data_IF_323240558383
#
_entry.id   IF_323240558383
#
_cell.length_a   1.000
_cell.length_b   1.000
_cell.length_c   1.000
_cell.angle_alpha   90.00
_cell.angle_beta   90.00
_cell.angle_gamma   90.00
#
_symmetry.space_group_name_H-M   'P 1'
#
loop_
_entity.id
_entity.type
_entity.pdbx_description
1 polymer ?
#
# COMPACT_ATOMS: atom_id res chain seq x y z
N UNK A 1 8.58 12.61 1.88
CA UNK A 1 7.45 13.32 2.08
C UNK A 1 7.76 14.89 2.63
N UNK A 2 8.35 14.97 3.46
CA UNK A 2 9.20 16.78 3.49
C UNK A 2 9.46 17.21 2.16
N UNK A 3 10.19 16.60 1.72
CA UNK A 3 10.73 18.12 0.31
C UNK A 3 9.14 17.83 -0.41
N UNK A 4 8.33 17.75 -0.05
CA UNK A 4 7.18 17.38 -0.73
C UNK A 4 5.60 18.49 -0.73
N UNK A 5 6.11 18.56 1.26
CA UNK A 5 5.13 19.07 1.90
C UNK A 5 4.06 17.66 2.03
N UNK A 6 4.22 16.68 2.46
CA UNK A 6 3.03 15.79 2.87
C UNK A 6 4.16 15.93 4.29
N UNK A 7 2.71 15.50 5.22
CA UNK A 7 2.80 15.39 6.47
C UNK A 7 2.60 14.00 6.85
N UNK A 8 1.95 13.38 6.34
CA UNK A 8 1.17 12.15 6.80
C UNK A 8 1.19 11.46 4.99
N UNK A 9 0.86 10.39 4.59
CA UNK A 9 0.64 9.72 3.99
C UNK A 9 -0.53 8.40 3.73
N UNK A 10 -1.11 8.28 3.13
CA UNK A 10 -2.11 7.27 2.91
C UNK A 10 -2.31 6.31 1.66
N UNK A 11 -1.11 5.11 1.86
CA UNK A 11 -0.79 4.06 0.80
C UNK A 11 -1.86 2.95 1.06
N UNK A 12 -2.02 2.67 0.02
CA UNK A 12 -3.07 1.29 -0.92
C UNK A 12 -2.45 0.30 -1.46
N UNK A 13 -1.32 1.02 -2.10
CA UNK A 13 -0.57 0.05 -3.53
C UNK A 13 0.31 -0.66 -2.46
N UNK A 14 -0.17 -2.53 -2.88
CA UNK A 14 0.65 -3.53 -2.16
C UNK A 14 1.90 -3.23 -2.51
N UNK A 15 2.57 -2.42 -3.64
CA UNK A 15 3.64 -2.24 -4.07
C UNK A 15 4.09 -0.95 -3.37
N UNK A 16 3.80 -0.13 -3.38
CA UNK A 16 4.39 0.86 -2.39
C UNK A 16 4.48 0.74 -0.86
N UNK A 17 3.39 -0.20 -0.24
CA UNK A 17 3.21 -0.78 1.34
C UNK A 17 5.15 -1.43 1.49
N UNK A 18 4.91 -2.22 0.11
CA UNK A 18 6.24 -3.36 0.64
C UNK A 18 7.83 -2.83 0.29
N UNK A 19 7.19 -1.41 -0.46
CA UNK A 19 8.61 -0.87 -0.32
C UNK A 19 8.84 -0.04 1.03
N UNK A 20 7.99 0.23 1.20
CA UNK A 20 8.09 1.22 2.62
C UNK A 20 8.71 0.64 3.48
N UNK A 21 7.92 -0.37 3.93
CA UNK A 21 7.48 -1.47 4.91
C UNK A 21 8.30 -2.78 5.09
N UNK A 22 8.64 -3.54 3.70
CA UNK A 22 9.60 -4.79 3.39
C UNK A 22 8.43 -5.96 3.66
N UNK A 23 7.20 -5.58 4.17
CA UNK A 23 6.00 -6.58 4.53
C UNK A 23 5.73 -6.73 3.33
N UNK A 24 4.64 -8.50 3.06
CA UNK A 24 4.34 -8.75 2.31
C UNK A 24 2.67 -9.61 2.50
N UNK A 25 1.64 -9.27 2.34
CA UNK A 25 0.33 -10.05 2.58
C UNK A 25 -0.31 -10.40 1.16
N UNK A 26 -1.29 -11.15 0.99
CA UNK A 26 -1.59 -11.26 0.32
C UNK A 26 -1.71 -10.75 -1.09
N UNK A 27 -0.84 -10.24 -1.71
CA UNK A 27 -0.67 -9.55 -2.49
C UNK A 27 -1.60 -9.46 -3.80
N UNK A 28 -2.01 -10.08 -4.77
CA UNK A 28 -2.83 -10.73 -5.59
C UNK A 28 -4.43 -10.22 -5.23
N UNK A 29 -4.63 -10.84 -3.90
CA UNK A 29 -6.16 -10.23 -3.69
C UNK A 29 -5.89 -8.80 -3.13
N UNK A 30 -4.75 -8.35 -2.10
CA UNK A 30 -5.33 -6.80 -2.28
C UNK A 30 -5.36 -5.75 -3.40
N UNK A 31 -4.54 -6.32 -4.63
CA UNK A 31 -4.08 -5.78 -5.58
C UNK A 31 -5.85 -5.45 -6.54
N UNK A 32 -6.69 -6.06 -6.26
CA UNK A 32 -7.83 -6.78 -6.40
C UNK A 32 -9.24 -5.36 -5.41
N UNK A 33 -8.71 -5.33 -4.23
CA UNK A 33 -9.44 -5.13 -2.81
C UNK A 33 -9.01 -3.79 -2.46
N UNK A 34 -8.36 -2.86 -3.15
CA UNK A 34 -7.85 -1.71 -2.38
C UNK A 34 -9.14 -1.18 -1.66
N UNK A 35 -9.02 -0.24 -0.22
CA UNK A 35 -8.26 -0.53 0.71
C UNK A 35 -8.59 -1.63 1.69
N UNK A 36 -8.42 -2.99 1.57
CA UNK A 36 -8.30 -3.84 2.63
C UNK A 36 -7.46 -3.94 3.37
N UNK A 37 -6.07 -2.96 2.62
CA UNK A 37 -4.70 -2.99 3.44
C UNK A 37 -4.40 -1.82 3.41
N UNK A 38 -3.86 -0.78 4.05
CA UNK A 38 -3.62 0.31 3.98
C UNK A 38 -2.23 0.79 5.02
N UNK A 39 -0.76 1.93 4.50
CA UNK A 39 -0.10 2.08 5.66
C UNK A 39 -0.36 3.86 5.75
N UNK A 40 -0.64 3.92 6.93
CA UNK A 40 -0.59 5.75 7.36
C UNK A 40 1.15 5.71 7.60
N UNK A 41 1.49 6.31 7.09
CA UNK A 41 3.21 7.07 6.53
C UNK A 41 3.41 8.18 7.68
N UNK A 42 3.86 8.47 8.36
CA UNK A 42 4.47 10.21 8.48
C UNK A 42 6.04 9.69 8.52
N UNK A 43 6.87 10.84 8.58
CA UNK A 43 8.02 11.64 8.56
C UNK A 43 8.93 10.91 9.76
N UNK A 44 8.33 10.32 10.74
CA UNK A 44 8.90 9.60 12.11
C UNK A 44 7.88 8.15 12.41
N UNK A 45 6.77 7.84 11.94
CA UNK A 45 6.41 6.90 12.40
C UNK A 45 5.47 5.89 11.30
N UNK A 46 5.12 4.49 11.18
CA UNK A 46 4.34 4.23 10.22
C UNK A 46 3.66 3.49 11.04
N UNK A 47 2.38 3.28 10.62
CA UNK A 47 1.28 2.15 10.84
C UNK A 47 0.62 1.29 9.66
N UNK A 48 0.36 0.31 10.11
CA UNK A 48 0.27 -0.85 9.04
C UNK A 48 -1.03 -1.27 9.26
N UNK A 49 -2.30 -1.04 8.51
CA UNK A 49 -3.36 -1.42 8.75
C UNK A 49 -3.91 -3.06 7.96
N UNK A 50 -3.69 -3.99 8.77
CA UNK A 50 -4.27 -5.45 8.06
C UNK A 50 -5.39 -5.72 8.37
N UNK A 51 -5.51 -6.59 7.18
CA UNK A 51 -6.80 -7.01 6.65
C UNK A 51 -7.20 -7.89 8.09
N UNK A 52 -8.61 -7.38 8.45
CA UNK A 52 -9.62 -8.74 9.26
C UNK A 52 -9.47 -10.05 9.26
N UNK A 53 -9.67 -10.47 8.16
CA UNK A 53 -9.77 -12.37 8.04
C UNK A 53 -8.69 -12.68 8.06
N UNK A 54 -7.16 -12.28 8.57
CA UNK A 54 -6.09 -13.05 9.25
C UNK A 54 -5.82 -12.27 9.91
N UNK A 55 -5.76 -13.62 10.96
CA UNK A 55 -5.28 -13.76 12.38
C UNK A 55 -3.53 -13.43 12.37
N UNK A 56 -3.12 -12.52 11.16
CA UNK A 56 -1.50 -12.65 10.87
C UNK A 56 -1.30 -10.84 11.30
N UNK A 57 -1.84 -10.25 11.91
CA UNK A 57 -1.21 -8.98 13.02
C UNK A 57 0.16 -9.59 13.17
N UNK A 58 0.52 -10.95 13.18
CA UNK A 58 2.08 -11.22 13.15
C UNK A 58 3.09 -11.11 12.09
N UNK A 59 2.45 -10.74 11.16
CA UNK A 59 2.95 -10.94 10.06
C UNK A 59 3.64 -9.23 9.72
N UNK A 60 3.17 -8.19 10.05
CA UNK A 60 3.93 -7.14 9.92
C UNK A 60 4.33 -6.35 11.59
N UNK A 61 4.38 -7.83 12.74
CA UNK A 61 4.93 -7.43 13.69
C UNK A 61 6.75 -7.76 13.71
N UNK A 62 7.41 -7.31 14.23
CA UNK A 62 9.24 -7.28 13.79
C UNK A 62 9.27 -7.28 13.26
N UNK A 63 9.05 -6.58 12.02
CA UNK A 63 9.80 -5.24 10.94
C UNK A 63 9.81 -4.34 11.49
N UNK A 64 11.31 -3.79 11.67
CA UNK A 64 11.52 -2.75 12.14
C UNK A 64 11.26 -1.73 11.44
N UNK A 65 10.75 -1.19 10.49
CA UNK A 65 10.00 -0.23 9.60
C UNK A 65 8.80 -0.10 9.98
N UNK A 66 7.71 -0.90 10.64
CA UNK A 66 6.70 -0.79 11.54
C UNK A 66 6.49 -0.64 12.87
N UNK A 67 6.08 0.58 13.13
CA UNK A 67 6.04 0.60 14.52
C UNK A 67 4.98 0.08 15.07
N UNK A 68 3.44 0.55 14.46
CA UNK A 68 2.50 -0.09 14.83
C UNK A 68 1.54 -1.17 13.77
N UNK A 69 0.83 -1.80 14.38
CA UNK A 69 -0.09 -2.79 13.52
C UNK A 69 -1.41 -2.65 14.16
N UNK A 70 -2.43 -2.22 13.35
CA UNK A 70 -3.75 -1.88 13.71
C UNK A 70 -4.78 -3.00 12.59
N UNK A 71 -5.93 -2.87 13.25
CA UNK A 71 -7.12 -3.89 11.87
C UNK A 71 -7.45 -2.53 11.23
N UNK A 72 -7.17 -3.18 9.64
CA UNK A 72 -7.98 -2.44 8.84
C UNK A 72 -9.43 -2.81 8.76
N UNK A 73 -10.31 -1.49 8.62
CA UNK A 73 -11.57 -1.75 8.20
C UNK A 73 -11.64 -1.54 6.95
N UNK A 74 -12.66 -2.32 5.94
CA UNK A 74 -12.16 -2.76 4.74
C UNK A 74 -13.55 -1.70 4.17
N UNK A 75 -13.08 -0.62 3.46
CA UNK A 75 -14.51 0.15 2.49
C UNK A 75 -14.61 -0.36 1.09
N UNK A 76 -14.66 -1.54 1.09
CA UNK A 76 -14.88 -2.22 -0.35
C UNK A 76 -16.34 -2.46 -0.65
N UNK A 77 -17.06 -2.50 -1.56
CA UNK A 77 -17.99 -2.62 -2.09
C UNK A 77 -18.36 -4.01 -1.57
N UNK A 78 -17.62 -5.05 -1.62
CA UNK A 78 -17.34 -6.23 -2.22
C UNK A 78 -17.90 -6.48 -0.06
N UNK A 79 -17.00 -6.06 0.48
CA UNK A 79 -17.21 -6.30 2.45
C UNK A 79 -17.97 -5.20 2.82
N UNK A 80 -18.87 -4.44 1.91
CA UNK A 80 -19.86 -3.56 2.54
C UNK A 80 -21.09 -3.55 2.14
N UNK A 81 -21.34 -3.80 0.66
CA UNK A 81 -22.35 -3.99 -0.12
C UNK A 81 -23.13 -2.99 -0.10
N UNK A 82 -24.34 -2.46 0.04
CA UNK A 82 -25.08 -1.44 -0.27
C UNK A 82 -25.11 -0.17 0.97
N UNK A 83 -24.62 -0.80 1.72
CA UNK A 83 -24.18 0.19 3.02
C UNK A 83 -22.85 1.11 2.99
N UNK A 84 -22.21 0.93 1.58
CA UNK A 84 -20.63 1.37 1.31
C UNK A 84 -20.32 3.15 1.42
N UNK A 85 -21.52 3.41 1.77
CA UNK A 85 -21.42 5.27 1.73
C UNK A 85 -21.52 5.67 3.29
N UNK A 86 -21.96 4.88 3.76
CA UNK A 86 -22.06 5.10 5.49
C UNK A 86 -20.26 4.85 5.98
N UNK A 87 -20.15 3.75 5.45
CA UNK A 87 -18.84 2.54 6.09
C UNK A 87 -17.94 3.53 5.42
N UNK A 88 -17.77 4.13 4.23
CA UNK A 88 -16.78 5.33 3.93
C UNK A 88 -16.65 6.61 3.98
N UNK A 89 -18.06 6.98 4.82
CA UNK A 89 -17.87 8.24 5.64
C UNK A 89 -17.25 8.11 7.06
N UNK A 90 -17.76 7.00 7.25
CA UNK A 90 -17.28 6.11 8.83
C UNK A 90 -15.98 6.23 9.24
N UNK A 91 -15.26 5.37 7.98
CA UNK A 91 -13.54 5.24 7.78
C UNK A 91 -12.81 6.59 7.95
N UNK A 92 -13.40 7.48 6.87
CA UNK A 92 -12.87 8.96 6.53
C UNK A 92 -12.91 9.74 7.64
N UNK A 93 -14.17 9.69 9.31
CA UNK A 93 -14.17 10.57 9.97
C UNK A 93 -12.79 9.87 11.17
N UNK A 94 -12.96 8.18 11.38
CA UNK A 94 -11.81 7.73 12.17
C UNK A 94 -10.33 7.58 11.58
N UNK A 95 -10.10 8.13 10.44
CA UNK A 95 -8.73 8.61 9.62
C UNK A 95 -8.71 9.75 10.24
N UNK A 96 -9.43 11.13 9.84
CA UNK A 96 -9.32 12.62 9.93
C UNK A 96 -9.07 12.51 11.26
N UNK A 97 -9.75 11.82 12.62
CA UNK A 97 -9.63 11.93 13.94
C UNK A 97 -8.39 11.30 14.42
N UNK A 98 -8.05 10.06 13.92
CA UNK A 98 -7.13 9.39 14.35
C UNK A 98 -5.18 10.61 13.44
N UNK A 99 -5.31 11.45 12.90
CA UNK A 99 -4.84 12.06 12.10
C UNK A 99 -4.63 13.18 12.61
N UNK A 100 -5.75 14.27 13.43
CA UNK A 100 -6.00 15.19 14.01
C UNK A 100 -5.02 14.67 15.37
N UNK A 101 -5.51 13.77 16.08
CA UNK A 101 -4.76 13.25 17.36
C UNK A 101 -2.80 13.43 16.97
N UNK A 102 -2.83 12.89 15.98
CA UNK A 102 -1.33 12.19 15.79
C UNK A 102 -0.52 13.52 15.30
N UNK A 103 -0.89 14.16 14.03
CA UNK A 103 0.06 15.56 13.60
C UNK A 103 -0.82 16.57 14.30
N UNK A 104 -1.65 16.55 15.43
CA UNK A 104 -2.39 18.28 15.84
C UNK A 104 -2.68 18.85 15.13
N UNK A 105 -3.18 18.61 13.80
CA UNK A 105 -3.98 19.84 12.90
C UNK A 105 -4.85 19.17 12.31
N UNK A 106 -6.16 19.45 11.84
CA UNK A 106 -7.16 18.79 11.11
C UNK A 106 -6.80 19.62 9.59
N UNK A 107 -6.35 20.17 9.33
CA UNK A 107 -5.83 21.12 8.25
C UNK A 107 -4.78 20.20 7.64
N UNK A 108 -4.28 19.35 7.89
CA UNK A 108 -2.89 18.68 7.50
C UNK A 108 -3.12 18.11 5.90
N UNK A 109 -1.86 18.51 5.53
CA UNK A 109 -1.56 18.22 4.13
C UNK A 109 -1.21 16.56 4.20
N UNK A 110 -2.36 15.49 3.20
CA UNK A 110 -2.16 14.25 3.01
C UNK A 110 -1.99 13.62 1.73
N UNK A 111 -0.83 13.07 1.43
CA UNK A 111 -0.78 12.52 0.57
C UNK A 111 -1.62 11.03 0.69
N UNK A 112 -2.68 10.92 -0.57
CA UNK A 112 -3.72 9.71 -0.53
C UNK A 112 -2.79 9.22 -2.32
N UNK A 113 -2.91 7.96 -2.33
CA UNK A 113 -2.60 6.66 -2.94
C UNK A 113 -4.64 6.51 -3.63
N UNK A 114 -4.79 5.53 -4.47
CA UNK A 114 -5.65 5.40 -5.43
C UNK A 114 -6.72 4.25 -4.52
N UNK A 115 -7.66 5.01 -4.21
CA UNK A 115 -8.81 4.61 -3.56
C UNK A 115 -10.41 4.97 -3.83
N UNK A 116 -11.31 4.58 -3.37
CA UNK A 116 -12.32 5.20 -3.62
C UNK A 116 -12.37 6.49 -3.82
N UNK A 117 -13.27 7.26 -4.81
CA UNK A 117 -13.58 8.52 -4.79
C UNK A 117 -14.18 9.60 -3.73
N UNK A 118 -15.22 8.43 -3.47
CA UNK A 118 -16.03 9.02 -2.44
C UNK A 118 -15.21 9.22 -0.94
N UNK A 119 -14.09 8.32 -0.11
CA UNK A 119 -13.21 8.62 0.52
C UNK A 119 -12.21 9.43 -0.07
N UNK A 120 -12.03 9.84 -0.62
CA UNK A 120 -10.93 11.15 -1.07
C UNK A 120 -11.81 12.24 -0.65
N UNK A 121 -12.89 12.87 -1.29
CA UNK A 121 -14.09 13.69 -1.18
C UNK A 121 -14.50 13.66 0.62
N UNK A 122 -14.82 13.22 1.18
CA UNK A 122 -15.06 12.92 2.41
C UNK A 122 -13.79 13.10 3.20
N UNK A 123 -12.40 13.05 3.43
CA UNK A 123 -11.53 13.09 3.79
C UNK A 123 -11.19 14.65 3.48
N UNK A 124 -11.82 15.06 2.46
CA UNK A 124 -11.73 16.81 2.06
C UNK A 124 -12.77 17.27 2.82
N UNK A 125 -13.58 17.10 3.06
CA UNK A 125 -14.73 17.75 3.50
C UNK A 125 -14.93 17.96 5.14
N UNK A 126 -13.99 17.05 5.86
CA UNK A 126 -13.77 16.94 6.80
C UNK A 126 -12.90 17.94 7.35
N UNK A 127 -11.97 18.35 6.81
CA UNK A 127 -10.80 19.80 6.69
C UNK A 127 -9.29 19.38 5.91
N UNK A 128 -9.20 18.30 5.68
CA UNK A 128 -7.70 17.53 5.40
C UNK A 128 -7.34 17.83 4.14
N UNK A 129 -6.25 18.83 3.91
CA UNK A 129 -5.39 19.08 2.57
C UNK A 129 -5.45 18.03 1.92
N UNK A 130 -6.14 17.26 1.19
CA UNK A 130 -5.77 15.63 0.20
C UNK A 130 -5.08 16.24 -1.52
N UNK A 131 -3.98 15.28 -1.13
CA UNK A 131 -2.90 15.49 -2.13
C UNK A 131 -2.32 14.11 -3.04
N UNK A 132 -2.31 14.02 -3.91
CA UNK A 132 -1.56 13.03 -4.56
C UNK A 132 -0.34 12.05 -4.30
N UNK A 133 -0.37 11.35 -3.30
CA UNK A 133 0.93 10.63 -2.97
C UNK A 133 2.02 10.50 -4.29
N UNK A 134 1.28 9.65 -5.16
CA UNK A 134 2.30 9.05 -6.10
C UNK A 134 3.18 9.88 -6.56
N UNK A 135 3.70 11.00 -6.74
CA UNK A 135 4.54 12.01 -7.35
C UNK A 135 5.88 11.52 -6.31
N UNK A 136 5.46 11.97 -5.21
CA UNK A 136 6.47 11.26 -3.87
C UNK A 136 7.26 10.30 -3.68
N UNK A 137 6.04 9.13 -4.02
CA UNK A 137 6.30 7.47 -4.15
C UNK A 137 7.60 7.56 -4.94
N UNK A 138 6.96 7.55 -6.01
CA UNK A 138 7.86 7.24 -7.70
C UNK A 138 8.90 7.92 -7.75
N UNK A 139 9.12 9.23 -7.10
CA UNK A 139 10.29 10.35 -7.19
C UNK A 139 11.30 9.66 -6.25
N UNK A 140 10.99 8.84 -4.93
CA UNK A 140 12.14 7.82 -3.80
C UNK A 140 12.18 6.63 -4.62
N UNK A 141 11.56 6.37 -5.22
CA UNK A 141 11.78 4.78 -5.53
C UNK A 141 12.70 4.63 -6.84
N UNK A 142 12.82 5.82 -7.36
CA UNK A 142 13.66 6.45 -9.02
C UNK A 142 15.11 6.03 -8.50
N UNK A 143 15.38 6.42 -6.77
CA UNK A 143 16.71 5.88 -6.43
C UNK A 143 16.94 4.56 -5.47
N UNK A 144 17.83 3.83 -6.23
CA UNK A 144 18.42 2.71 -5.67
C UNK A 144 19.09 2.42 -4.59
N UNK A 145 19.16 1.89 -3.45
CA UNK A 145 20.33 1.67 -2.33
C UNK A 145 21.41 0.20 -2.93
N UNK A 146 22.26 0.36 -2.66
CA UNK A 146 23.25 -0.75 -2.82
C UNK A 146 22.96 -2.06 -3.03
N UNK A 147 21.90 -2.62 -1.20
CA UNK A 147 20.79 -3.60 -0.89
C UNK A 147 20.34 -4.18 -2.14
N UNK A 148 19.28 -2.80 -2.53
CA UNK A 148 17.90 -2.83 -3.76
C UNK A 148 18.56 -3.19 -4.61
N UNK A 149 19.87 -2.61 -5.14
CA UNK A 149 20.43 -3.55 -6.45
C UNK A 149 21.08 -4.58 -6.45
N UNK A 150 21.77 -5.33 -5.12
CA UNK A 150 21.82 -6.60 -4.81
C UNK A 150 20.87 -7.08 -5.29
N UNK A 151 19.69 -6.93 -4.72
CA UNK A 151 18.27 -7.95 -4.77
C UNK A 151 18.05 -7.97 -6.41
N UNK A 152 17.84 -6.79 -6.91
CA UNK A 152 17.73 -6.87 -8.37
C UNK A 152 18.56 -7.41 -9.42
N UNK A 153 19.94 -7.73 -8.97
CA UNK A 153 20.82 -8.53 -9.81
C UNK A 153 20.39 -10.07 -9.61
N UNK A 154 19.93 -10.57 -8.24
CA UNK A 154 19.84 -11.75 -7.93
C UNK A 154 18.47 -12.19 -8.65
N UNK A 155 17.92 -11.43 -8.49
CA UNK A 155 16.12 -11.45 -9.18
C UNK A 155 16.50 -11.74 -11.02
N UNK A 156 16.93 -10.77 -11.56
CA UNK A 156 17.43 -11.03 -12.49
C UNK A 156 18.26 -12.42 -13.56
N UNK A 157 19.12 -13.08 -12.28
CA UNK A 157 19.30 -14.17 -12.87
C UNK A 157 18.80 -14.90 -12.54
N UNK A 158 17.87 -15.19 -11.47
CA UNK A 158 16.76 -16.12 -11.26
C UNK A 158 15.48 -16.19 -12.36
N UNK A 159 15.67 -14.75 -12.82
CA UNK A 159 14.89 -15.04 -14.08
C UNK A 159 15.51 -15.80 -15.62
N UNK A 160 16.76 -15.22 -15.56
CA UNK A 160 17.17 -15.61 -16.68
C UNK A 160 17.68 -17.25 -17.00
N UNK A 161 17.72 -18.06 -15.73
CA UNK A 161 17.93 -19.22 -15.63
C UNK A 161 16.44 -19.97 -15.69
N UNK A 162 15.44 -19.28 -15.37
CA UNK A 162 14.23 -19.50 -15.54
C UNK A 162 13.41 -19.80 -16.82
N UNK A 163 14.03 -18.95 -17.17
CA UNK A 163 13.51 -18.16 -19.18
C UNK A 163 14.47 -19.48 -19.92
N UNK A 164 15.75 -19.41 -19.49
CA UNK A 164 16.69 -20.60 -20.16
C UNK A 164 16.00 -22.09 -20.45
N UNK A 165 15.39 -22.48 -19.71
CA UNK A 165 14.42 -23.54 -19.50
C UNK A 165 13.77 -23.68 -20.75
N UNK A 166 12.25 -23.05 -20.79
CA UNK A 166 11.37 -23.20 -22.16
C UNK A 166 12.37 -22.67 -23.64
N UNK A 167 12.47 -21.40 -23.11
CA UNK A 167 13.80 -21.56 -24.77
C UNK A 167 14.67 -22.66 -25.52
N UNK A 168 14.93 -23.13 -24.19
CA UNK A 168 15.98 -24.63 -24.47
C UNK A 168 14.77 -26.08 -25.19
N UNK A 169 14.03 -25.83 -24.47
CA UNK A 169 13.12 -27.30 -24.57
C UNK A 169 11.72 -26.45 -26.08
N UNK A 170 11.83 -25.75 -26.32
CA UNK A 170 11.05 -24.95 -27.50
C UNK A 170 11.57 -26.47 -28.48
N UNK A 171 10.46 -26.86 -29.20
CA UNK A 171 9.82 -27.66 -30.09
C UNK A 171 8.66 -27.68 -30.84
N UNK A 172 8.48 -28.50 -32.30
CA UNK A 172 7.19 -28.46 -32.73
C UNK A 172 6.18 -29.47 -32.43
N UNK A 173 4.64 -28.82 -32.07
CA UNK A 173 4.22 -29.76 -31.64
C UNK A 173 3.58 -29.38 -30.20
N UNK A 174 4.41 -28.40 -29.63
CA UNK A 174 3.74 -27.83 -28.03
C UNK A 174 3.22 -26.40 -28.24
N UNK A 175 2.26 -26.79 -27.10
CA UNK A 175 1.09 -25.27 -27.39
C UNK A 175 2.47 -24.62 -25.85
N UNK A 176 1.68 -22.97 -26.18
CA UNK A 176 2.31 -21.88 -25.26
C UNK A 176 2.16 -22.17 -23.63
N UNK A 177 0.79 -23.05 -23.47
CA UNK A 177 0.86 -22.93 -21.79
C UNK A 177 1.25 -24.63 -21.41
N UNK A 178 1.99 -25.22 -22.51
CA UNK A 178 2.94 -26.01 -22.40
C UNK A 178 4.10 -26.09 -22.14
N UNK A 179 4.89 -24.78 -22.42
CA UNK A 179 6.15 -24.16 -22.57
C UNK A 179 6.50 -23.58 -21.24
#
# INVERSE_FOLDING_TARGET
MVKYGLEAAIISDRVNIHYVTGTRNLQVFIARNPPTRYLFLMATRSIMFEFTGCLLTHLAQGHETVDEVRTAKSVTFTSSGPKIHYRERKWAQEMVDMIESIVGKRSATVGLERINANVAMALKELGLNIVVAQRAIEMARTIKSPEEVKCIVASLRATEVTVGKPRDSIAPGLMENQL
#
